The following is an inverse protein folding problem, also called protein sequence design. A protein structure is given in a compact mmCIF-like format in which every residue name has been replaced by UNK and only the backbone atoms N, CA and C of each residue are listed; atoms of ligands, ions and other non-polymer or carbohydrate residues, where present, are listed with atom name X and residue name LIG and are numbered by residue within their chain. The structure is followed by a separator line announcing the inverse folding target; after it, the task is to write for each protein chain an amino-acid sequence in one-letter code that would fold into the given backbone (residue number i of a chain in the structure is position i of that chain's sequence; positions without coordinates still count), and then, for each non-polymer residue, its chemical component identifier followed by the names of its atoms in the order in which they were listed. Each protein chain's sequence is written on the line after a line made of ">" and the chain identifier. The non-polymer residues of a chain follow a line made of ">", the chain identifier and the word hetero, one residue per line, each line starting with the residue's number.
data_IF_328847965739
#
_entry.id   IF_328847965739
#
_cell.length_a   1.000
_cell.length_b   1.000
_cell.length_c   1.000
_cell.angle_alpha   90.00
_cell.angle_beta   90.00
_cell.angle_gamma   90.00
#
_symmetry.space_group_name_H-M   'P 1'
#
loop_
_entity.id
_entity.type
_entity.pdbx_description
1 polymer ?
#
# COMPACT_ATOMS: atom_id res chain seq x y z
N UNK A 1 -8.53 -11.51 -7.91
CA UNK A 1 -8.25 -10.83 -6.70
C UNK A 1 -6.67 -9.91 -6.52
N UNK A 2 -7.05 -8.31 -6.89
CA UNK A 2 -5.95 -7.28 -7.15
C UNK A 2 -6.54 -6.52 -6.24
N UNK A 3 -7.17 -6.15 -5.33
CA UNK A 3 -7.69 -5.58 -4.08
C UNK A 3 -6.34 -4.43 -3.99
N UNK A 4 -5.34 -4.67 -3.93
CA UNK A 4 -4.46 -3.32 -4.12
C UNK A 4 -4.33 -2.48 -5.31
N UNK A 5 -4.49 -3.32 -6.56
CA UNK A 5 -4.85 -1.63 -7.68
C UNK A 5 -6.23 -1.21 -7.14
N UNK A 6 -7.04 -1.12 -6.92
CA UNK A 6 -8.17 -0.39 -6.45
C UNK A 6 -7.78 0.59 -5.44
N UNK A 7 -6.34 0.50 -4.44
CA UNK A 7 -5.79 1.55 -3.62
C UNK A 7 -4.79 2.71 -4.67
N UNK A 8 -4.46 2.11 -5.91
CA UNK A 8 -3.82 3.18 -6.45
C UNK A 8 -4.65 4.07 -7.96
N UNK A 9 -6.14 3.73 -7.73
CA UNK A 9 -6.95 4.81 -7.98
C UNK A 9 -7.03 6.61 -7.70
N UNK A 10 -7.02 7.25 -7.75
CA UNK A 10 -6.98 8.89 -7.12
C UNK A 10 -8.51 9.29 -8.24
N UNK A 11 -8.71 10.31 -6.96
CA UNK A 11 -9.99 11.08 -7.51
C UNK A 11 -10.99 10.10 -7.44
N UNK A 12 -10.57 8.89 -6.50
CA UNK A 12 -12.30 8.24 -6.36
C UNK A 12 -13.55 8.37 -5.94
N UNK A 13 -14.26 7.68 -6.77
CA UNK A 13 -15.85 7.78 -6.18
C UNK A 13 -15.99 6.20 -6.01
N UNK A 14 -16.35 6.41 -4.59
CA UNK A 14 -16.50 4.80 -4.31
C UNK A 14 -18.21 4.35 -4.12
N UNK A 15 -18.65 3.32 -4.72
CA UNK A 15 -20.31 3.37 -4.57
C UNK A 15 -20.24 1.67 -4.62
N UNK A 16 -20.91 1.55 -3.04
CA UNK A 16 -21.06 0.52 -2.94
C UNK A 16 -22.12 -0.74 -3.76
N UNK A 17 -22.12 -1.92 -4.19
CA UNK A 17 -22.97 -2.54 -4.63
C UNK A 17 -23.74 -2.25 -4.34
N UNK A 18 -24.56 -2.75 -2.73
CA UNK A 18 -25.75 -2.65 -2.55
C UNK A 18 -26.64 -1.48 -2.89
N UNK A 19 -25.74 0.26 -3.31
CA UNK A 19 -26.60 1.40 -3.90
C UNK A 19 -26.67 1.01 -5.06
N UNK A 20 -26.59 0.46 -6.25
CA UNK A 20 -26.01 0.15 -7.24
C UNK A 20 -27.71 -0.59 -7.14
N UNK A 21 -28.96 -0.20 -8.42
CA UNK A 21 -30.16 -1.04 -8.79
C UNK A 21 -29.07 -1.89 -9.20
N UNK A 22 -29.89 -3.40 -8.92
CA UNK A 22 -29.73 -4.48 -9.54
C UNK A 22 -28.59 -5.26 -9.40
N UNK A 23 -27.59 -4.76 -8.69
CA UNK A 23 -25.92 -5.18 -8.28
C UNK A 23 -26.46 -6.00 -7.35
N UNK A 24 -25.61 -7.16 -7.33
CA UNK A 24 -25.34 -8.61 -6.39
C UNK A 24 -24.30 -8.31 -5.73
N UNK A 25 -24.77 -8.71 -4.61
CA UNK A 25 -23.44 -8.43 -3.56
C UNK A 25 -22.57 -9.84 -3.49
N UNK A 26 -21.04 -9.64 -3.41
CA UNK A 26 -20.19 -10.77 -3.55
C UNK A 26 -20.23 -11.37 -1.57
N UNK A 27 -20.18 -12.53 -1.03
CA UNK A 27 -20.39 -13.22 0.04
C UNK A 27 -18.83 -13.53 0.37
N UNK A 28 -18.05 -13.54 -0.34
CA UNK A 28 -17.08 -14.34 -0.13
C UNK A 28 -15.95 -13.40 0.66
N UNK A 29 -15.10 -13.79 1.50
CA UNK A 29 -14.48 -13.42 2.39
C UNK A 29 -13.17 -12.69 1.50
N UNK A 30 -12.78 -11.66 1.43
CA UNK A 30 -11.97 -10.27 1.38
C UNK A 30 -12.55 -9.46 -0.08
N UNK A 31 -14.00 -9.93 -0.30
CA UNK A 31 -14.84 -8.95 -1.80
C UNK A 31 -15.76 -7.57 -0.51
N UNK A 32 -14.90 -6.42 -0.79
CA UNK A 32 -15.97 -5.79 -0.40
C UNK A 32 -16.39 -4.63 -1.01
N UNK A 33 -16.74 -5.24 -2.20
CA UNK A 33 -18.67 -5.53 -2.80
C UNK A 33 -18.53 -3.87 -2.60
N UNK A 34 -17.51 -2.44 -3.90
CA UNK A 34 -17.53 -1.59 -4.22
C UNK A 34 -17.25 -1.36 -5.82
N UNK A 35 -17.97 -0.48 -6.20
CA UNK A 35 -17.45 0.02 -7.79
C UNK A 35 -17.13 1.25 -7.80
N UNK A 36 -15.49 1.21 -8.27
CA UNK A 36 -14.42 2.86 -7.43
C UNK A 36 -14.35 3.41 -9.38
N UNK A 37 -14.88 4.31 -9.60
CA UNK A 37 -14.57 5.26 -10.11
C UNK A 37 -13.24 6.12 -9.90
N UNK A 38 -12.55 6.61 -10.95
CA UNK A 38 -11.47 7.39 -10.42
C UNK A 38 -10.31 7.69 -11.71
N UNK A 39 -9.52 7.97 -11.23
CA UNK A 39 -8.23 8.00 -12.58
C UNK A 39 -6.74 6.75 -12.10
N UNK A 40 -6.86 6.36 -13.43
CA UNK A 40 -5.33 5.85 -13.25
C UNK A 40 -4.36 6.23 -14.16
N UNK A 41 -3.16 7.04 -13.84
CA UNK A 41 -2.67 7.51 -14.56
C UNK A 41 -3.16 8.91 -15.94
N UNK A 42 -4.22 9.27 -14.90
CA UNK A 42 -5.03 9.97 -15.56
C UNK A 42 -6.03 10.33 -16.74
N UNK A 43 -6.12 8.14 -17.00
CA UNK A 43 -7.40 7.56 -17.31
C UNK A 43 -8.16 7.08 -16.58
N UNK A 44 -9.34 7.80 -16.87
CA UNK A 44 -10.45 7.46 -16.16
C UNK A 44 -10.54 5.30 -16.44
N UNK A 45 -11.06 5.47 -15.22
CA UNK A 45 -11.29 3.99 -14.63
C UNK A 45 -12.21 3.35 -14.13
N UNK A 46 -13.14 2.67 -14.07
CA UNK A 46 -14.60 2.02 -13.40
C UNK A 46 -13.80 0.63 -13.13
N UNK A 47 -13.55 0.55 -10.96
CA UNK A 47 -13.01 -1.04 -10.88
C UNK A 47 -13.99 -1.63 -9.71
N UNK A 48 -13.91 -2.97 -9.89
CA UNK A 48 -14.79 -4.00 -9.00
C UNK A 48 -13.60 -4.15 -8.12
N UNK A 49 -13.77 -4.01 -6.69
CA UNK A 49 -13.39 -4.54 -5.84
C UNK A 49 -14.22 -5.35 -5.05
N UNK A 50 -14.13 -6.34 -5.30
CA UNK A 50 -15.16 -7.74 -5.10
C UNK A 50 -15.75 -8.16 -6.43
N UNK A 51 -15.07 -9.06 -6.84
CA UNK A 51 -16.10 -10.04 -8.13
C UNK A 51 -17.24 -11.08 -7.39
N UNK A 52 -18.15 -11.79 -8.37
CA UNK A 52 -18.96 -12.36 -8.08
C UNK A 52 -18.53 -13.49 -8.81
N UNK A 53 -19.08 -14.72 -8.05
CA UNK A 53 -18.59 -16.03 -8.85
C UNK A 53 -19.86 -17.19 -8.66
N UNK A 54 -20.08 -17.52 -9.83
CA UNK A 54 -20.90 -18.81 -9.85
C UNK A 54 -21.17 -19.26 -8.42
N UNK A 55 -20.42 -20.21 -7.74
CA UNK A 55 -20.27 -20.79 -6.49
C UNK A 55 -21.13 -20.53 -5.55
N UNK A 56 -21.55 -18.98 -5.31
CA UNK A 56 -21.79 -17.53 -4.70
C UNK A 56 -23.53 -18.31 -4.94
N UNK A 57 -23.88 -19.07 -6.07
CA UNK A 57 -25.54 -19.36 -6.09
C UNK A 57 -26.14 -18.80 -7.08
N UNK A 58 -24.79 -17.48 -8.07
CA UNK A 58 -24.92 -16.84 -9.15
C UNK A 58 -24.87 -17.39 -10.85
N UNK A 59 -26.15 -16.97 -11.24
CA UNK A 59 -25.69 -17.23 -12.44
C UNK A 59 -24.75 -16.90 -13.35
N UNK A 60 -23.96 -17.22 -14.27
CA UNK A 60 -23.04 -16.60 -14.76
C UNK A 60 -23.06 -15.44 -15.52
N UNK A 61 -24.26 -15.22 -16.31
CA UNK A 61 -24.91 -13.98 -16.55
C UNK A 61 -25.27 -12.98 -15.25
N UNK A 62 -25.78 -13.16 -14.31
CA UNK A 62 -24.94 -12.36 -12.77
C UNK A 62 -23.69 -12.12 -12.82
N UNK A 63 -22.97 -12.37 -13.08
CA UNK A 63 -21.69 -12.84 -12.69
C UNK A 63 -20.94 -11.86 -13.23
N UNK A 64 -21.39 -11.78 -14.51
CA UNK A 64 -20.90 -10.54 -16.09
C UNK A 64 -21.64 -9.41 -15.97
N UNK A 65 -22.85 -9.23 -15.03
CA UNK A 65 -23.17 -7.92 -15.30
C UNK A 65 -22.62 -6.93 -14.92
N UNK A 66 -21.89 -6.59 -14.31
CA UNK A 66 -21.16 -5.48 -13.63
C UNK A 66 -20.03 -5.45 -14.99
N UNK A 67 -19.69 -6.18 -15.64
CA UNK A 67 -18.87 -6.06 -17.42
C UNK A 67 -19.97 -5.20 -18.04
N UNK A 68 -21.12 -5.49 -18.34
CA UNK A 68 -22.05 -4.76 -19.23
C UNK A 68 -22.33 -3.64 -18.34
N UNK A 69 -22.67 -3.33 -17.05
CA UNK A 69 -22.83 -1.78 -16.85
C UNK A 69 -21.27 -0.81 -17.15
N UNK A 70 -20.40 -1.40 -16.62
CA UNK A 70 -18.90 -0.68 -17.42
C UNK A 70 -18.81 -0.27 -19.18
N UNK A 71 -19.32 -1.03 -19.90
CA UNK A 71 -19.30 -1.55 -21.11
C UNK A 71 -20.17 0.14 -21.72
N UNK A 72 -21.21 -0.13 -21.13
CA UNK A 72 -22.94 0.97 -21.21
C UNK A 72 -22.20 2.56 -20.68
N UNK A 73 -21.19 2.31 -19.77
CA UNK A 73 -21.11 3.55 -19.08
C UNK A 73 -19.48 4.36 -19.99
N UNK A 74 -19.46 3.35 -21.01
CA UNK A 74 -18.28 3.91 -22.25
C UNK A 74 -16.60 3.38 -22.10
N UNK A 75 -16.51 2.03 -21.44
CA UNK A 75 -15.54 1.33 -21.14
C UNK A 75 -15.53 0.49 -22.58
N UNK A 76 -14.06 0.88 -22.87
CA UNK A 76 -13.61 0.14 -24.41
C UNK A 76 -12.46 -1.05 -23.77
N UNK A 77 -11.77 -1.00 -23.21
CA UNK A 77 -10.94 -1.72 -22.36
C UNK A 77 -11.11 -2.32 -21.44
N UNK A 78 -10.85 -4.29 -20.99
CA UNK A 78 -11.15 -4.82 -19.70
C UNK A 78 -9.69 -5.17 -19.46
N UNK A 79 -9.45 -5.62 -17.96
CA UNK A 79 -8.88 -5.79 -17.33
C UNK A 79 -9.12 -7.27 -16.67
N UNK A 80 -9.06 -8.07 -16.34
CA UNK A 80 -9.26 -9.48 -15.71
C UNK A 80 -8.01 -10.33 -15.20
N UNK A 81 -8.69 -9.92 -13.76
CA UNK A 81 -7.38 -10.27 -12.72
C UNK A 81 -8.15 -11.89 -11.94
N UNK A 82 -6.99 -13.11 -11.44
CA UNK A 82 -7.15 -14.13 -10.87
C UNK A 82 -6.16 -14.66 -10.27
N UNK A 83 -6.78 -15.21 -9.18
CA UNK A 83 -6.10 -16.15 -8.19
C UNK A 83 -5.89 -17.57 -9.13
N UNK A 84 -5.48 -18.56 -9.37
CA UNK A 84 -5.24 -19.90 -10.02
C UNK A 84 -3.99 -21.13 -9.84
N UNK A 85 -4.87 -22.17 -9.59
CA UNK A 85 -3.85 -23.33 -9.86
C UNK A 85 -2.66 -23.57 -10.63
N UNK A 86 -1.90 -23.73 -10.61
CA UNK A 86 -1.08 -24.04 -11.67
C UNK A 86 -1.03 -25.73 -12.31
N UNK A 87 -1.41 -25.77 -13.11
CA UNK A 87 -1.89 -26.86 -13.67
C UNK A 87 -0.84 -27.60 -14.81
N UNK A 88 0.21 -26.67 -14.92
CA UNK A 88 1.69 -26.59 -16.25
C UNK A 88 2.64 -27.06 -15.01
N UNK A 89 3.22 -27.90 -14.84
CA UNK A 89 4.49 -28.38 -14.00
C UNK A 89 5.66 -27.43 -13.74
N UNK A 90 5.96 -26.81 -15.24
CA UNK A 90 6.87 -25.71 -15.15
C UNK A 90 6.28 -23.78 -14.56
N UNK A 91 5.09 -24.11 -13.85
CA UNK A 91 4.61 -22.81 -13.35
C UNK A 91 4.81 -23.13 -11.93
N UNK A 92 5.52 -22.04 -11.30
CA UNK A 92 6.15 -21.86 -9.84
C UNK A 92 4.71 -20.98 -9.28
N UNK A 93 4.79 -21.27 -7.71
CA UNK A 93 3.54 -20.24 -6.52
C UNK A 93 4.45 -19.19 -7.00
N UNK A 94 3.50 -17.89 -6.85
CA UNK A 94 4.11 -16.04 -7.37
C UNK A 94 4.09 -15.87 -9.02
N UNK A 95 3.85 -17.15 -9.81
CA UNK A 95 4.05 -16.75 -11.24
C UNK A 95 2.91 -16.14 -11.58
N UNK A 96 3.21 -15.00 -12.48
CA UNK A 96 1.83 -14.66 -13.39
C UNK A 96 1.65 -14.68 -14.59
N UNK A 97 1.12 -15.59 -15.11
CA UNK A 97 0.37 -16.01 -16.86
C UNK A 97 -0.19 -14.88 -17.07
N UNK A 98 0.06 -14.57 -18.43
CA UNK A 98 -0.52 -14.15 -19.04
C UNK A 98 -1.68 -15.35 -19.62
N UNK A 99 -3.11 -14.65 -19.78
CA UNK A 99 -4.24 -15.72 -20.48
C UNK A 99 -4.26 -15.25 -21.85
N UNK A 100 -3.82 -16.38 -22.37
CA UNK A 100 -3.71 -15.82 -23.91
C UNK A 100 -5.56 -17.00 -24.75
N UNK A 101 -5.84 -18.05 -23.68
CA UNK A 101 -6.66 -18.09 -24.15
C UNK A 101 -7.14 -18.84 -23.02
N UNK A 102 -8.67 -19.55 -23.36
CA UNK A 102 -9.49 -20.44 -21.65
C UNK A 102 -10.34 -21.74 -22.83
N UNK A 103 -10.36 -22.39 -21.75
CA UNK A 103 -11.15 -23.36 -21.77
C UNK A 103 -12.23 -23.01 -20.53
N UNK A 104 -13.64 -22.90 -21.42
CA UNK A 104 -14.85 -22.37 -20.10
C UNK A 104 -15.60 -23.95 -20.75
N UNK A 105 -15.42 -24.40 -18.97
CA UNK A 105 -16.53 -25.74 -19.24
C UNK A 105 -17.75 -25.42 -18.79
N UNK A 106 -17.98 -24.18 -18.37
CA UNK A 106 -19.61 -23.90 -17.79
C UNK A 106 -20.46 -23.73 -19.45
N UNK A 107 -19.43 -22.82 -20.54
CA UNK A 107 -20.40 -22.75 -21.36
C UNK A 107 -20.20 -24.05 -21.95
N UNK A 108 -19.37 -25.01 -22.48
CA UNK A 108 -18.99 -26.66 -23.06
C UNK A 108 -20.31 -27.31 -22.41
N UNK A 109 -21.38 -27.02 -20.96
CA UNK A 109 -22.06 -27.39 -20.42
C UNK A 109 -23.31 -26.80 -20.54
N UNK A 110 -23.38 -25.54 -21.31
CA UNK A 110 -24.60 -24.70 -21.90
C UNK A 110 -24.68 -23.61 -20.46
N UNK A 111 -24.13 -23.37 -19.79
CA UNK A 111 -24.49 -22.54 -18.81
C UNK A 111 -23.37 -21.00 -19.44
N UNK A 112 -23.80 -20.34 -20.26
CA UNK A 112 -23.49 -19.44 -20.87
C UNK A 112 -23.78 -17.75 -20.61
N UNK A 113 -23.22 -16.76 -20.31
CA UNK A 113 -23.73 -15.69 -19.67
C UNK A 113 -24.40 -14.92 -20.26
N UNK A 114 -24.22 -15.36 -22.08
CA UNK A 114 -24.66 -14.62 -22.90
C UNK A 114 -25.76 -13.92 -23.09
N UNK A 115 -26.24 -12.70 -23.04
CA UNK A 115 -27.95 -12.26 -23.92
C UNK A 115 -27.34 -11.35 -25.14
N UNK A 116 -27.93 -11.52 -26.11
CA UNK A 116 -27.50 -10.72 -27.37
C UNK A 116 -27.45 -11.44 -28.35
N UNK A 117 -26.12 -11.16 -29.36
CA UNK A 117 -25.72 -11.27 -30.73
C UNK A 117 -25.59 -12.87 -30.15
N UNK A 118 -26.66 -13.87 -31.50
CA UNK A 118 -26.76 -15.29 -31.35
C UNK A 118 -25.74 -16.11 -30.77
N UNK A 119 -24.21 -15.64 -31.63
CA UNK A 119 -23.02 -16.64 -32.04
C UNK A 119 -21.95 -15.71 -31.90
N UNK A 120 -21.01 -14.59 -30.79
CA UNK A 120 -20.48 -14.06 -31.01
C UNK A 120 -19.23 -15.09 -30.67
N UNK A 121 -18.08 -14.32 -31.55
CA UNK A 121 -16.55 -15.21 -31.82
C UNK A 121 -15.66 -14.87 -31.15
N UNK A 122 -15.73 -15.67 -30.15
CA UNK A 122 -14.61 -15.81 -29.28
C UNK A 122 -13.29 -16.25 -29.10
N UNK A 123 -12.82 -16.24 -30.93
CA UNK A 123 -11.14 -17.27 -30.42
C UNK A 123 -10.45 -16.38 -29.91
N UNK A 124 -10.69 -14.69 -30.39
CA UNK A 124 -9.47 -13.76 -30.05
C UNK A 124 -10.36 -12.79 -28.53
N UNK A 125 -11.26 -13.24 -27.70
CA UNK A 125 -11.49 -12.85 -26.62
C UNK A 125 -10.72 -12.15 -25.61
N UNK A 126 -9.13 -12.61 -26.12
CA UNK A 126 -7.98 -12.22 -25.27
C UNK A 126 -7.33 -11.20 -26.32
N UNK A 127 -6.92 -10.07 -26.27
CA UNK A 127 -6.26 -9.10 -27.37
C UNK A 127 -4.98 -9.48 -27.31
N UNK A 128 -4.48 -10.00 -28.36
CA UNK A 128 -2.79 -10.29 -28.50
C UNK A 128 -1.90 -9.07 -28.62
N UNK A 129 -2.34 -7.77 -29.33
CA UNK A 129 -1.58 -6.64 -29.16
C UNK A 129 -1.18 -5.91 -27.41
N UNK A 130 -2.61 -6.62 -26.56
CA UNK A 130 -2.06 -5.98 -25.16
C UNK A 130 -1.39 -7.07 -24.83
N UNK A 131 -1.46 -8.28 -25.14
CA UNK A 131 -0.63 -9.35 -24.50
C UNK A 131 1.07 -9.07 -24.55
N UNK A 132 1.11 -8.51 -26.16
CA UNK A 132 2.56 -8.56 -26.85
C UNK A 132 3.52 -6.78 -25.92
N UNK A 133 2.44 -6.17 -25.99
CA UNK A 133 2.53 -4.61 -24.72
C UNK A 133 3.00 -4.95 -23.55
N UNK A 134 2.54 -6.03 -23.14
CA UNK A 134 2.65 -6.51 -21.71
C UNK A 134 4.10 -7.19 -21.38
N UNK A 135 4.22 -7.82 -22.36
CA UNK A 135 5.44 -8.84 -22.57
C UNK A 135 6.46 -7.73 -22.77
N UNK A 136 6.70 -6.87 -23.47
CA UNK A 136 7.49 -5.78 -23.79
C UNK A 136 7.91 -4.80 -22.38
N UNK A 137 6.78 -4.83 -22.09
CA UNK A 137 6.69 -4.12 -20.43
C UNK A 137 7.44 -4.93 -19.41
N UNK A 138 7.12 -6.37 -19.40
CA UNK A 138 7.80 -7.14 -18.38
C UNK A 138 9.50 -7.51 -18.76
N UNK A 139 9.48 -7.07 -19.83
CA UNK A 139 11.28 -7.87 -20.26
C UNK A 139 12.00 -6.15 -19.50
N UNK A 140 11.40 -5.13 -20.35
CA UNK A 140 12.27 -4.12 -19.73
C UNK A 140 12.29 -3.75 -18.25
N UNK A 141 10.99 -4.36 -17.66
CA UNK A 141 11.46 -4.36 -16.03
C UNK A 141 12.33 -5.82 -15.40
N UNK A 142 12.50 -6.46 -16.45
CA UNK A 142 13.14 -7.88 -15.98
C UNK A 142 12.03 -8.85 -15.03
N UNK A 143 11.05 -8.61 -15.47
CA UNK A 143 9.67 -9.63 -15.33
C UNK A 143 9.41 -10.81 -15.84
N UNK A 144 10.00 -11.80 -15.31
CA UNK A 144 9.45 -12.97 -16.08
C UNK A 144 8.02 -13.57 -16.06
N UNK A 145 7.27 -13.56 -17.00
CA UNK A 145 5.68 -13.60 -17.27
C UNK A 145 5.94 -15.09 -17.82
N UNK A 146 4.58 -15.65 -17.17
CA UNK A 146 4.48 -16.95 -18.13
C UNK A 146 3.16 -16.29 -19.35
N UNK A 147 2.90 -17.37 -20.06
CA UNK A 147 1.68 -17.15 -21.07
C UNK A 147 0.98 -18.73 -21.69
N UNK A 148 -0.47 -18.65 -21.15
CA UNK A 148 -0.91 -19.80 -21.08
C UNK A 148 -2.62 -20.19 -20.84
N UNK A 149 -3.52 -21.60 -21.48
CA UNK A 149 -4.30 -21.18 -21.11
C UNK A 149 -4.91 -21.69 -19.78
N UNK A 150 -6.04 -20.61 -19.59
CA UNK A 150 -7.07 -20.42 -18.64
C UNK A 150 -8.22 -21.77 -18.45
N UNK A 151 -8.56 -22.31 -17.68
CA UNK A 151 -9.35 -23.38 -17.18
C UNK A 151 -10.48 -23.04 -16.19
N UNK A 152 -11.91 -22.85 -16.91
CA UNK A 152 -12.76 -22.13 -16.10
C UNK A 152 -13.64 -23.40 -15.61
N UNK A 153 -13.97 -23.54 -14.72
CA UNK A 153 -14.67 -24.14 -13.54
C UNK A 153 -15.84 -23.66 -12.78
N UNK A 154 -16.55 -24.65 -12.13
CA UNK A 154 -17.76 -24.27 -11.58
C UNK A 154 -17.44 -24.16 -10.17
N UNK A 155 -16.37 -24.33 -9.75
CA UNK A 155 -16.50 -24.52 -8.05
C UNK A 155 -17.25 -24.91 -7.31
N UNK A 156 -17.07 -25.18 -5.92
CA UNK A 156 -16.02 -24.38 -5.12
C UNK A 156 -14.95 -24.89 -4.55
N UNK A 157 -15.56 -26.59 -5.20
CA UNK A 157 -14.08 -27.24 -4.46
C UNK A 157 -13.24 -27.31 -5.56
N UNK A 158 -12.08 -27.53 -4.96
CA UNK A 158 -10.65 -27.48 -5.68
C UNK A 158 -10.38 -28.91 -6.52
N UNK A 159 -10.11 -28.73 -7.44
CA UNK A 159 -10.06 -30.36 -8.69
C UNK A 159 -9.59 -31.14 -7.71
N UNK A 160 -9.59 -32.23 -7.70
CA UNK A 160 -8.71 -33.74 -7.72
C UNK A 160 -7.93 -33.78 -8.49
N UNK A 161 -6.94 -34.55 -8.67
CA UNK A 161 -5.86 -34.99 -8.83
C UNK A 161 -6.37 -35.41 -10.48
N UNK A 162 -7.22 -36.40 -10.92
CA UNK A 162 -7.75 -37.06 -11.50
C UNK A 162 -8.75 -35.52 -13.15
N UNK A 163 -8.66 -34.62 -12.16
CA UNK A 163 -9.41 -33.60 -12.84
C UNK A 163 -8.05 -32.22 -13.36
N UNK A 164 -7.20 -32.24 -12.56
CA UNK A 164 -5.64 -31.98 -12.69
C UNK A 164 -5.35 -32.41 -13.95
N UNK A 165 -5.10 -33.31 -14.36
CA UNK A 165 -4.32 -34.16 -14.77
C UNK A 165 -5.55 -34.17 -16.16
N UNK A 166 -6.46 -34.72 -16.05
CA UNK A 166 -7.48 -34.16 -17.40
C UNK A 166 -7.60 -32.80 -18.06
N UNK A 167 -7.34 -31.99 -17.26
CA UNK A 167 -6.93 -30.51 -17.81
C UNK A 167 -5.73 -30.19 -18.33
N UNK A 168 -4.76 -30.66 -17.95
CA UNK A 168 -3.43 -31.08 -18.32
C UNK A 168 -3.01 -31.75 -20.30
N UNK A 169 -3.76 -32.37 -19.45
CA UNK A 169 -4.10 -33.41 -21.19
C UNK A 169 -4.47 -32.63 -22.46
N UNK A 170 -5.72 -31.64 -22.25
CA UNK A 170 -6.41 -30.84 -22.31
C UNK A 170 -5.75 -29.45 -22.79
N UNK A 171 -4.24 -29.40 -22.61
CA UNK A 171 -3.55 -28.39 -22.66
C UNK A 171 -4.02 -26.89 -21.64
N UNK A 172 -4.33 -27.40 -20.78
CA UNK A 172 -4.51 -25.93 -19.58
C UNK A 172 -3.13 -26.42 -19.24
N UNK A 173 -3.16 -24.61 -18.38
CA UNK A 173 -1.89 -24.41 -17.94
C UNK A 173 -2.38 -24.08 -16.58
N UNK A 174 -3.47 -23.47 -16.02
CA UNK A 174 -3.86 -22.58 -14.90
C UNK A 174 -5.54 -22.78 -14.83
N UNK A 175 -5.73 -23.28 -14.15
CA UNK A 175 -7.43 -23.43 -13.52
C UNK A 175 -7.62 -22.59 -12.63
N UNK A 176 -8.93 -22.13 -12.76
CA UNK A 176 -10.05 -21.38 -11.28
C UNK A 176 -11.24 -21.31 -11.33
N UNK A 177 -11.86 -20.53 -10.69
CA UNK A 177 -13.31 -20.43 -10.47
C UNK A 177 -13.60 -18.81 -10.86
N UNK A 178 -13.53 -18.50 -11.75
CA UNK A 178 -13.95 -17.17 -12.42
C UNK A 178 -13.39 -16.71 -13.85
N UNK A 179 -13.61 -15.57 -14.35
CA UNK A 179 -12.71 -15.15 -15.06
C UNK A 179 -13.42 -15.29 -16.38
N UNK A 180 -13.25 -16.21 -16.89
CA UNK A 180 -14.38 -17.23 -18.21
C UNK A 180 -15.48 -15.93 -18.79
N UNK A 181 -16.55 -15.96 -17.71
CA UNK A 181 -17.76 -15.87 -18.32
C UNK A 181 -17.73 -14.07 -18.29
N UNK A 182 -16.93 -13.41 -17.48
CA UNK A 182 -16.49 -11.64 -17.64
C UNK A 182 -16.32 -12.23 -19.46
N UNK A 183 -15.02 -12.68 -19.33
CA UNK A 183 -14.43 -12.86 -20.53
C UNK A 183 -15.32 -13.01 -22.37
N UNK A 184 -16.04 -14.01 -21.10
CA UNK A 184 -16.69 -14.32 -23.00
C UNK A 184 -17.89 -13.16 -23.26
N UNK A 185 -18.53 -12.50 -21.62
CA UNK A 185 -19.03 -11.50 -22.26
C UNK A 185 -18.87 -10.00 -22.86
N UNK A 186 -17.48 -9.92 -22.35
CA UNK A 186 -16.48 -8.99 -23.02
C UNK A 186 -15.94 -9.24 -24.34
N UNK A 187 -16.29 -9.75 -25.00
CA UNK A 187 -16.01 -9.98 -26.37
C UNK A 187 -17.14 -9.80 -26.82
N UNK A 188 -18.48 -10.43 -26.57
CA UNK A 188 -19.54 -10.46 -26.85
C UNK A 188 -19.74 -8.60 -27.17
N UNK A 189 -19.43 -7.59 -26.12
CA UNK A 189 -19.90 -6.68 -25.88
C UNK A 189 -18.64 -5.81 -26.76
N UNK A 190 -17.60 -6.22 -27.57
CA UNK A 190 -16.16 -5.65 -28.10
C UNK A 190 -15.58 -5.20 -26.90
N UNK A 191 -15.10 -5.68 -26.23
CA UNK A 191 -14.25 -5.30 -25.47
C UNK A 191 -12.64 -5.67 -25.96
N UNK A 192 -11.79 -5.00 -25.75
CA UNK A 192 -10.35 -5.43 -25.68
C UNK A 192 -9.95 -5.57 -24.37
N UNK A 193 -9.80 -7.27 -24.35
CA UNK A 193 -9.40 -7.48 -23.00
C UNK A 193 -7.98 -8.35 -22.50
N UNK A 194 -7.33 -8.01 -21.39
CA UNK A 194 -5.80 -8.40 -21.47
C UNK A 194 -6.64 -9.25 -19.97
N UNK A 195 -6.09 -10.76 -19.88
CA UNK A 195 -6.25 -11.50 -18.80
C UNK A 195 -5.26 -12.27 -18.29
N UNK A 196 -4.88 -11.33 -16.59
CA UNK A 196 -4.01 -11.76 -15.68
C UNK A 196 -4.76 -12.95 -14.91
N UNK A 197 -3.57 -14.20 -14.38
CA UNK A 197 -4.06 -15.38 -13.93
C UNK A 197 -2.56 -15.35 -12.48
N UNK A 198 -2.48 -14.98 -11.52
CA UNK A 198 -1.96 -15.28 -10.50
C UNK A 198 -1.63 -16.62 -10.06
N UNK A 199 -0.43 -17.64 -10.20
CA UNK A 199 -0.26 -18.50 -9.37
C UNK A 199 -0.30 -18.88 -8.42
N UNK A 200 -1.48 -19.33 -7.37
CA UNK A 200 -1.57 -19.24 -6.24
C UNK A 200 -1.23 -20.56 -5.55
N UNK A 201 -1.21 -21.59 -6.15
CA UNK A 201 -0.97 -23.18 -5.97
C UNK A 201 -0.49 -23.99 -6.92
N UNK A 202 0.08 -24.80 -6.94
CA UNK A 202 0.76 -26.08 -7.87
C UNK A 202 -0.68 -26.75 -7.43
N UNK A 203 -1.92 -27.38 -8.80
CA UNK A 203 -2.40 -28.54 -8.58
C UNK A 203 -1.90 -29.54 -8.62
N UNK A 204 -2.72 -30.80 -7.62
CA UNK A 204 -2.18 -31.74 -7.54
C UNK A 204 -1.86 -32.90 -8.72
N UNK A 205 -0.78 -33.15 -8.73
CA UNK A 205 0.06 -34.12 -9.64
C UNK A 205 -0.09 -35.21 -9.03
N UNK A 206 0.00 -35.98 -7.86
CA UNK A 206 0.82 -37.30 -7.75
C UNK A 206 0.06 -37.22 -6.45
N UNK A 207 -0.32 -38.56 -5.89
CA UNK A 207 -0.95 -39.26 -5.34
C UNK A 207 -0.13 -39.51 -3.98
N UNK A 208 0.75 -39.45 -3.92
CA UNK A 208 1.64 -39.38 -2.37
C UNK A 208 1.95 -37.61 -2.16
N UNK A 209 1.55 -36.37 -2.77
CA UNK A 209 1.38 -35.69 -2.40
C UNK A 209 0.50 -35.35 -1.01
N UNK A 210 1.15 -34.83 0.25
CA UNK A 210 0.18 -34.78 1.35
C UNK A 210 -0.10 -33.08 1.70
N UNK A 211 0.43 -31.99 0.68
CA UNK A 211 -0.15 -30.60 0.53
C UNK A 211 -1.48 -30.54 -0.30
N UNK A 212 -2.42 -30.38 0.89
CA UNK A 212 -3.75 -29.53 0.22
C UNK A 212 -4.03 -28.10 -0.25
N UNK A 213 -4.74 -27.97 -1.47
CA UNK A 213 -4.94 -26.45 -1.55
C UNK A 213 -5.92 -26.12 -0.20
N UNK A 214 -5.64 -24.54 0.11
CA UNK A 214 -6.56 -24.16 1.18
C UNK A 214 -6.79 -22.64 0.58
N UNK A 215 -8.02 -21.97 1.22
CA UNK A 215 -8.39 -20.64 0.75
C UNK A 215 -7.24 -19.83 1.21
N UNK A 216 -6.92 -20.31 2.51
CA UNK A 216 -5.97 -19.44 3.27
C UNK A 216 -4.70 -18.93 2.52
N UNK A 217 -3.68 -20.07 2.17
CA UNK A 217 -3.06 -20.20 1.08
C UNK A 217 -3.18 -19.32 0.17
N UNK A 218 -4.25 -19.29 -0.50
CA UNK A 218 -4.03 -18.65 -1.49
C UNK A 218 -4.24 -16.81 -1.30
N UNK A 219 -4.80 -16.71 -0.01
CA UNK A 219 -5.21 -15.25 0.27
C UNK A 219 -3.72 -14.92 0.88
N UNK A 220 -2.77 -15.75 1.60
CA UNK A 220 -1.63 -15.17 2.09
C UNK A 220 -0.62 -15.03 0.74
N UNK A 221 -0.45 -16.00 -0.43
CA UNK A 221 0.32 -15.86 -1.53
C UNK A 221 -0.38 -14.47 -2.49
N UNK A 222 -1.36 -14.20 -2.55
CA UNK A 222 -1.70 -12.91 -3.29
C UNK A 222 -1.37 -11.69 -2.41
N UNK A 223 -1.38 -11.66 -0.76
CA UNK A 223 -0.79 -10.46 -0.11
C UNK A 223 0.78 -10.38 -0.39
N UNK A 224 1.51 -11.58 -0.32
CA UNK A 224 2.74 -12.13 -0.53
C UNK A 224 3.12 -11.47 -2.08
N UNK A 225 2.99 -12.12 -2.70
CA UNK A 225 3.20 -11.66 -4.44
C UNK A 225 2.74 -10.04 -4.83
N UNK A 226 1.62 -9.61 -4.65
CA UNK A 226 1.40 -8.54 -5.14
C UNK A 226 2.46 -7.44 -4.00
N UNK A 227 2.56 -7.90 -3.32
CA UNK A 227 3.99 -7.11 -2.22
C UNK A 227 5.49 -7.27 -2.65
N UNK A 228 5.50 -8.24 -3.61
CA UNK A 228 6.83 -8.06 -4.27
C UNK A 228 6.97 -7.97 -6.05
N UNK A 229 5.74 -8.44 -6.23
CA UNK A 229 5.90 -8.14 -8.27
C UNK A 229 5.19 -7.17 -9.00
N UNK A 230 3.86 -7.07 -8.07
CA UNK A 230 3.10 -6.06 -9.03
C UNK A 230 2.98 -4.76 -8.91
N UNK A 231 4.13 -4.35 -7.72
CA UNK A 231 4.74 -2.55 -8.04
C UNK A 231 5.50 -2.36 -9.04
N UNK A 232 6.18 -3.45 -9.58
CA UNK A 232 7.03 -3.12 -10.66
C UNK A 232 6.13 -3.05 -12.05
N UNK A 233 5.24 -3.93 -11.96
CA UNK A 233 4.32 -4.27 -12.80
C UNK A 233 3.21 -3.16 -13.04
N UNK A 234 2.71 -2.21 -11.93
CA UNK A 234 1.95 -1.27 -12.15
C UNK A 234 2.68 0.28 -12.35
N UNK A 235 3.99 0.21 -11.97
CA UNK A 235 4.53 1.17 -12.18
C UNK A 235 5.56 1.13 -13.67
N UNK A 236 5.44 -0.15 -14.59
CA UNK A 236 5.85 0.13 -15.59
C UNK A 236 5.05 0.33 -16.20
N UNK A 237 3.77 0.46 -16.00
CA UNK A 237 1.76 0.75 -16.86
C UNK A 237 2.08 1.90 -16.42
N UNK A 238 2.46 2.43 -15.81
CA UNK A 238 2.12 3.73 -15.06
C UNK A 238 3.85 5.00 -15.13
N UNK A 239 5.03 4.36 -16.10
CA UNK A 239 5.58 5.10 -16.16
C UNK A 239 6.14 5.92 -17.01
N UNK A 240 5.30 7.44 -16.63
CA UNK A 240 5.90 8.66 -17.37
C UNK A 240 4.63 9.49 -15.56
N UNK A 241 5.58 10.07 -14.65
CA UNK A 241 5.18 10.66 -13.79
C UNK A 241 5.65 10.77 -12.24
N UNK A 242 6.53 9.91 -12.07
CA UNK A 242 6.98 10.01 -10.63
C UNK A 242 7.16 11.44 -9.89
N UNK A 243 6.17 12.10 -9.56
CA UNK A 243 7.07 12.93 -8.47
C UNK A 243 5.99 13.27 -7.14
N UNK A 244 4.97 12.70 -7.41
CA UNK A 244 3.79 12.75 -5.94
C UNK A 244 3.10 11.27 -5.62
N UNK A 245 3.64 10.58 -4.86
CA UNK A 245 2.86 10.13 -3.87
C UNK A 245 2.64 10.41 -2.44
N UNK A 246 1.13 10.76 -2.27
CA UNK A 246 0.64 11.07 -1.10
C UNK A 246 0.73 10.51 0.11
N UNK A 247 0.78 11.18 1.44
CA UNK A 247 0.83 10.27 2.76
C UNK A 247 -0.39 10.61 3.42
N UNK A 248 -1.45 9.46 2.92
CA UNK A 248 -2.36 9.88 3.99
C UNK A 248 -2.17 8.90 4.91
N UNK A 249 -1.26 8.78 5.83
CA UNK A 249 -1.28 8.70 7.33
C UNK A 249 -0.48 9.20 8.43
N UNK A 250 -2.36 9.22 9.49
CA UNK A 250 -1.28 9.65 10.32
C UNK A 250 -0.61 9.32 10.88
N UNK A 251 0.85 9.25 10.63
CA UNK A 251 1.82 8.15 11.81
C UNK A 251 2.87 9.26 12.05
N UNK A 252 3.50 8.67 13.36
CA UNK A 252 4.73 9.63 13.97
C UNK A 252 6.37 9.45 13.54
N UNK A 253 6.17 7.63 13.19
CA UNK A 253 7.87 7.16 13.12
C UNK A 253 7.58 6.05 11.53
N UNK A 254 8.82 6.45 11.05
CA UNK A 254 8.92 5.28 10.42
C UNK A 254 10.01 4.35 10.70
N UNK A 255 9.59 2.96 10.73
CA UNK A 255 10.70 1.94 11.28
C UNK A 255 10.96 1.06 9.81
N UNK A 256 12.23 0.71 9.60
CA UNK A 256 12.90 0.72 7.85
C UNK A 256 13.38 -0.71 8.11
N UNK A 257 13.36 -1.57 7.42
CA UNK A 257 14.41 -3.06 7.76
C UNK A 257 15.24 -3.47 6.59
N UNK A 258 16.41 -3.57 6.45
CA UNK A 258 17.22 -4.12 5.36
C UNK A 258 16.47 -4.55 4.65
N UNK A 259 16.73 -4.29 3.15
CA UNK A 259 16.78 -4.83 1.63
C UNK A 259 16.94 -6.09 1.77
N UNK A 260 15.68 -7.07 1.29
CA UNK A 260 15.78 -8.93 1.47
C UNK A 260 15.94 -9.09 2.40
N UNK A 261 15.28 -8.46 3.74
CA UNK A 261 15.11 -9.35 5.01
C UNK A 261 13.87 -10.34 5.11
N UNK A 262 14.07 -11.45 5.50
CA UNK A 262 13.19 -12.79 5.11
C UNK A 262 11.77 -12.40 5.72
N UNK A 263 10.64 -12.53 5.55
CA UNK A 263 9.56 -12.22 5.57
C UNK A 263 8.98 -12.81 7.60
N UNK A 264 9.87 -13.90 7.25
CA UNK A 264 9.18 -14.19 8.70
C UNK A 264 10.15 -13.54 9.66
N UNK A 265 11.00 -12.53 9.65
CA UNK A 265 11.34 -11.64 10.72
C UNK A 265 10.42 -10.63 10.81
N UNK A 266 10.20 -10.13 9.67
CA UNK A 266 8.78 -9.10 9.74
C UNK A 266 7.74 -9.22 10.24
N UNK A 267 7.27 -10.61 10.01
CA UNK A 267 5.91 -11.12 10.86
C UNK A 267 6.23 -11.14 12.42
N UNK A 268 7.47 -11.92 12.44
CA UNK A 268 8.08 -11.73 14.36
C UNK A 268 8.00 -10.43 14.47
N UNK A 269 8.50 -9.72 14.17
CA UNK A 269 8.91 -7.80 14.78
C UNK A 269 6.95 -7.47 14.69
N UNK A 270 6.11 -7.56 14.30
CA UNK A 270 4.91 -7.74 13.83
C UNK A 270 4.51 -7.95 15.10
N UNK A 271 4.40 -9.40 15.08
CA UNK A 271 3.99 -10.24 16.64
C UNK A 271 4.25 -9.75 17.72
N UNK A 272 5.36 -9.21 18.36
CA UNK A 272 6.19 -8.83 18.89
C UNK A 272 5.52 -7.89 19.35
N UNK A 273 5.29 -6.70 18.71
CA UNK A 273 4.74 -5.00 18.43
C UNK A 273 3.18 -4.67 19.23
N UNK A 274 2.55 -6.11 18.94
CA UNK A 274 0.99 -6.28 18.99
C UNK A 274 1.48 -7.12 20.37
N UNK A 275 1.75 -8.06 20.77
CA UNK A 275 2.08 -8.90 22.37
C UNK A 275 2.55 -7.57 23.20
N UNK A 276 3.58 -6.86 22.64
CA UNK A 276 4.03 -6.24 23.88
C UNK A 276 3.49 -4.66 24.45
N UNK A 277 2.50 -4.12 23.07
CA UNK A 277 1.91 -3.42 22.83
C UNK A 277 0.88 -2.93 22.30
N UNK A 278 -0.16 -3.72 23.26
CA UNK A 278 -1.42 -3.37 22.63
C UNK A 278 -2.31 -2.21 21.85
N UNK A 279 -1.80 -1.05 22.33
CA UNK A 279 -2.02 0.18 22.50
C UNK A 279 -1.22 0.75 20.77
N UNK A 280 -0.27 0.28 20.10
CA UNK A 280 0.55 0.56 19.14
C UNK A 280 0.17 -0.21 17.76
N UNK A 281 -0.19 1.59 16.69
CA UNK A 281 -0.97 1.42 15.40
C UNK A 281 0.31 1.20 14.72
N UNK A 282 0.04 0.20 13.68
CA UNK A 282 1.00 -0.33 12.81
C UNK A 282 0.55 -0.35 11.19
N UNK A 283 0.78 0.39 10.71
CA UNK A 283 0.78 0.28 8.99
C UNK A 283 1.85 -0.15 8.47
N UNK A 284 2.00 -1.34 7.68
CA UNK A 284 2.96 -1.90 7.09
C UNK A 284 2.96 -1.76 5.68
N UNK A 285 3.65 -1.10 5.12
CA UNK A 285 4.40 -0.80 3.61
C UNK A 285 5.33 -1.45 3.13
N UNK A 286 5.71 -1.90 1.73
CA UNK A 286 6.70 -2.18 0.97
C UNK A 286 7.11 -1.13 0.00
N UNK A 287 7.96 -0.85 0.27
CA UNK A 287 8.68 0.52 -0.93
C UNK A 287 9.55 -0.79 -2.15
N UNK A 288 8.93 -1.03 -2.88
CA UNK A 288 9.19 -2.05 -3.75
C UNK A 288 10.26 -1.09 -4.79
N UNK A 289 10.64 0.11 -5.19
CA UNK A 289 11.56 0.59 -5.59
C UNK A 289 12.88 0.42 -4.64
N UNK A 290 13.06 -0.07 -3.45
CA UNK A 290 13.84 -0.32 -2.44
C UNK A 290 14.35 -1.74 -2.31
N UNK A 291 13.44 -2.38 -2.50
CA UNK A 291 13.24 -4.00 -1.82
C UNK A 291 12.63 -4.03 -0.57
N UNK A 292 12.55 -2.82 0.40
CA UNK A 292 12.77 -2.66 1.95
C UNK A 292 11.04 -2.21 2.59
N UNK A 293 10.85 -2.90 3.46
CA UNK A 293 9.58 -3.07 4.79
C UNK A 293 9.40 -1.59 5.29
N UNK A 294 8.30 -1.05 5.33
CA UNK A 294 8.99 0.06 6.27
C UNK A 294 7.05 -0.20 7.48
N UNK A 295 7.49 -0.39 8.55
CA UNK A 295 6.68 0.02 9.35
C UNK A 295 6.65 1.38 9.61
N UNK A 296 4.84 1.93 9.37
CA UNK A 296 4.67 3.31 10.04
C UNK A 296 3.90 2.78 11.19
N UNK A 297 4.41 3.56 12.22
CA UNK A 297 4.18 3.56 13.84
C UNK A 297 3.45 4.82 14.19
N UNK A 298 2.30 4.49 15.04
CA UNK A 298 1.85 5.94 15.91
C UNK A 298 1.73 4.92 16.95
N UNK A 299 0.86 5.43 18.58
CA UNK A 299 0.02 5.14 19.34
C UNK A 299 -0.97 5.40 19.71
N UNK A 300 -1.79 4.95 20.64
CA UNK A 300 -3.34 5.16 21.22
C UNK A 300 -3.04 7.15 21.45
N UNK A 301 -3.67 7.72 21.30
CA UNK A 301 -3.86 9.21 22.20
C UNK A 301 -3.56 9.02 23.82
N UNK A 302 -4.26 7.79 24.33
CA UNK A 302 -3.80 7.71 25.52
C UNK A 302 -2.70 7.13 26.13
N UNK A 303 -1.83 6.65 24.98
CA UNK A 303 -0.70 5.62 25.54
C UNK A 303 0.22 7.04 25.20
N UNK A 304 0.20 7.78 24.41
CA UNK A 304 1.01 9.32 24.07
C UNK A 304 1.08 9.82 24.96
N UNK A 305 -0.13 10.91 25.78
CA UNK A 305 -0.18 11.39 26.96
C UNK A 305 0.57 10.90 28.26
N UNK A 306 0.07 9.38 28.09
CA UNK A 306 1.40 8.79 29.20
C UNK A 306 2.82 9.13 29.13
N UNK A 307 3.38 8.46 27.59
CA UNK A 307 4.26 8.96 27.38
C UNK A 307 5.02 10.50 26.97
N UNK A 308 4.06 11.30 27.00
CA UNK A 308 4.29 12.30 27.48
C UNK A 308 4.92 12.65 28.82
N UNK A 309 3.99 12.63 29.82
CA UNK A 309 4.60 12.28 31.39
C UNK A 309 5.45 11.75 31.66
N UNK A 310 5.88 10.68 31.46
CA UNK A 310 7.31 9.80 31.26
C UNK A 310 8.47 10.50 30.08
N UNK A 311 8.32 11.38 29.45
CA UNK A 311 9.10 12.81 28.97
C UNK A 311 9.03 13.95 29.57
N UNK A 312 8.38 14.22 30.90
CA UNK A 312 8.08 15.57 31.57
C UNK A 312 8.00 16.47 30.60
N UNK A 313 7.22 16.42 29.71
CA UNK A 313 6.66 17.54 28.69
C UNK A 313 6.22 18.40 29.42
N UNK A 314 6.66 19.97 28.92
CA UNK A 314 5.93 21.07 29.38
C UNK A 314 4.56 21.72 28.51
N UNK A 315 3.75 21.66 29.43
CA UNK A 315 2.61 21.88 28.73
C UNK A 315 1.52 23.00 29.14
N UNK A 316 0.80 23.97 28.76
CA UNK A 316 0.12 25.37 29.01
C UNK A 316 -1.35 24.58 29.91
N UNK A 317 -1.12 25.43 31.14
CA UNK A 317 -2.44 25.26 32.06
C UNK A 317 -3.77 25.80 31.21
N UNK A 318 -4.51 25.87 31.66
CA UNK A 318 -6.05 26.89 31.44
C UNK A 318 -6.08 27.75 32.30
N UNK A 319 -6.36 29.12 31.86
CA UNK A 319 -6.64 29.97 32.25
C UNK A 319 -7.09 29.80 33.81
N UNK A 320 -8.24 29.42 33.92
CA UNK A 320 -9.44 29.56 35.39
C UNK A 320 -8.23 28.43 36.42
N UNK A 321 -6.92 27.91 36.20
CA UNK A 321 -5.98 27.23 37.37
C UNK A 321 -4.26 27.90 37.35
N UNK A 322 -4.76 29.54 36.79
CA UNK A 322 -3.53 30.84 36.67
C UNK A 322 -2.74 30.55 35.36
N UNK A 323 -2.55 29.57 34.56
CA UNK A 323 -2.57 30.25 33.21
C UNK A 323 -0.83 29.29 33.50
N UNK A 324 -0.16 29.79 32.49
CA UNK A 324 1.48 29.39 32.45
C UNK A 324 1.48 28.02 32.02
N UNK A 325 2.70 27.25 32.39
CA UNK A 325 3.34 26.34 32.03
C UNK A 325 3.73 25.46 32.94
N UNK A 326 3.79 24.17 32.93
CA UNK A 326 3.93 23.25 33.56
C UNK A 326 4.07 21.68 33.09
N UNK A 327 4.92 20.93 34.02
CA UNK A 327 5.29 19.78 33.75
C UNK A 327 3.58 18.14 33.29
N UNK A 328 3.27 18.06 32.20
CA UNK A 328 2.80 17.78 32.30
C UNK A 328 2.59 16.59 32.72
N UNK A 329 1.29 15.78 33.74
CA UNK A 329 1.60 14.89 34.42
C UNK A 329 0.01 14.35 34.46
N UNK A 330 0.00 12.74 33.67
CA UNK A 330 -1.07 11.72 33.02
C UNK A 330 -2.42 11.93 33.86
N UNK A 331 -2.28 12.03 35.13
CA UNK A 331 -3.08 12.11 36.37
C UNK A 331 -4.10 13.26 36.02
N UNK A 332 -3.61 14.35 35.88
CA UNK A 332 -3.87 15.86 36.11
C UNK A 332 -4.35 16.48 34.75
N UNK A 333 -4.94 15.83 33.80
CA UNK A 333 -5.32 16.05 32.36
C UNK A 333 -6.32 17.33 32.42
N UNK A 334 -7.32 17.60 33.22
CA UNK A 334 -8.39 18.43 33.71
C UNK A 334 -7.13 20.07 33.45
N UNK A 335 -6.07 19.83 34.18
CA UNK A 335 -5.75 21.08 34.34
C UNK A 335 -5.03 22.06 32.84
N UNK A 336 -5.03 21.00 32.11
CA UNK A 336 -3.94 21.20 30.77
C UNK A 336 -4.94 22.23 29.31
N UNK A 337 -4.37 23.22 28.94
CA UNK A 337 -5.29 23.47 27.68
C UNK A 337 -4.97 22.66 26.83
N UNK A 338 -6.34 22.57 26.30
CA UNK A 338 -6.69 21.93 24.75
C UNK A 338 -6.68 20.32 24.86
N UNK A 339 -6.19 19.65 26.18
CA UNK A 339 -6.00 18.34 26.74
C UNK A 339 -6.97 17.44 25.64
N UNK A 340 -8.72 18.00 25.36
CA UNK A 340 -9.35 17.10 24.39
C UNK A 340 -9.22 17.37 23.33
N UNK A 341 -8.29 18.28 22.35
CA UNK A 341 -7.65 18.20 20.93
C UNK A 341 -6.73 17.39 20.55
N UNK A 342 -6.74 16.09 20.30
CA UNK A 342 -5.78 15.12 19.47
C UNK A 342 -4.78 15.76 18.72
N UNK A 343 -5.32 15.87 17.88
CA UNK A 343 -4.94 16.74 16.53
C UNK A 343 -3.61 17.93 17.15
N UNK A 344 -3.95 18.99 18.37
CA UNK A 344 -3.45 20.26 18.50
C UNK A 344 -2.38 20.18 19.50
N UNK A 345 -2.82 19.00 20.72
CA UNK A 345 -2.70 19.31 22.20
C UNK A 345 -1.01 19.02 22.16
N UNK A 346 -0.54 18.03 21.29
CA UNK A 346 1.01 17.86 20.89
C UNK A 346 1.34 18.11 19.73
N UNK A 347 2.41 18.74 19.43
CA UNK A 347 3.45 19.27 17.96
C UNK A 347 3.84 18.09 17.82
N UNK A 348 3.83 17.96 16.35
CA UNK A 348 4.31 17.03 15.41
C UNK A 348 5.75 16.64 16.04
N UNK A 349 6.62 17.53 16.45
CA UNK A 349 8.09 17.14 16.93
C UNK A 349 7.57 16.40 18.13
N UNK A 350 6.95 16.92 19.77
CA UNK A 350 6.40 15.56 21.23
C UNK A 350 6.11 14.36 20.40
N UNK A 351 5.50 14.25 19.57
CA UNK A 351 4.49 13.61 18.85
C UNK A 351 5.38 12.33 18.60
N UNK A 352 6.77 12.23 17.69
CA UNK A 352 7.15 11.65 17.12
C UNK A 352 8.57 11.60 18.16
N UNK A 353 8.63 12.16 19.42
CA UNK A 353 9.88 12.16 20.83
C UNK A 353 9.29 11.48 21.50
N UNK A 354 7.76 11.14 21.88
CA UNK A 354 7.16 10.39 23.05
C UNK A 354 7.36 8.97 21.95
N UNK A 355 6.71 9.04 20.72
CA UNK A 355 6.59 7.63 20.11
C UNK A 355 7.80 6.94 20.00
N UNK A 356 9.29 7.87 19.55
CA UNK A 356 10.54 7.32 19.92
C UNK A 356 10.57 6.71 21.35
N UNK A 357 10.81 7.48 22.44
CA UNK A 357 11.09 6.74 23.47
C UNK A 357 9.88 5.90 24.02
N UNK A 358 9.01 5.58 23.87
CA UNK A 358 8.04 4.52 23.87
C UNK A 358 8.40 3.16 23.29
N UNK A 359 8.72 3.09 21.79
CA UNK A 359 9.17 2.36 21.18
C UNK A 359 10.53 1.55 21.52
N UNK A 360 11.83 2.24 22.02
CA UNK A 360 12.91 2.36 22.57
C UNK A 360 12.55 1.74 23.95
N UNK A 361 11.52 1.87 24.83
CA UNK A 361 11.49 1.77 25.87
C UNK A 361 11.05 -0.12 25.84
N UNK A 362 10.27 -0.70 24.83
CA UNK A 362 9.79 -1.75 24.52
C UNK A 362 11.01 -2.80 24.93
N UNK A 363 10.47 -3.66 25.78
CA UNK A 363 11.39 -4.79 26.35
C UNK A 363 10.94 -6.21 26.42
N UNK A 364 11.65 -6.93 26.16
CA UNK A 364 11.53 -8.17 25.73
C UNK A 364 11.17 -9.29 26.90
N UNK A 365 10.09 -10.17 27.25
CA UNK A 365 9.74 -10.46 28.68
C UNK A 365 9.55 -11.90 28.99
N UNK A 366 10.16 -12.52 27.66
CA UNK A 366 10.63 -13.83 27.29
C UNK A 366 12.27 -14.21 26.54
N UNK A 367 13.05 -15.11 26.56
CA UNK A 367 13.94 -15.84 25.79
C UNK A 367 13.84 -16.05 24.56
N UNK A 368 13.62 -14.84 23.09
CA UNK A 368 13.49 -15.51 21.69
C UNK A 368 14.72 -15.24 20.74
N UNK A 369 14.03 -16.64 19.85
CA UNK A 369 15.43 -16.76 19.07
C UNK A 369 14.52 -16.48 17.50
N UNK A 370 15.46 -15.71 17.11
CA UNK A 370 14.92 -15.40 15.58
C UNK A 370 15.73 -15.05 14.80
N UNK A 371 15.88 -15.97 13.21
CA UNK A 371 17.46 -16.19 12.20
C UNK A 371 18.58 -16.61 13.46
N UNK A 372 18.56 -17.41 14.37
CA UNK A 372 20.07 -17.52 15.19
C UNK A 372 19.96 -16.14 15.89
N UNK A 373 19.63 -15.21 16.02
CA UNK A 373 19.86 -14.20 16.85
C UNK A 373 18.81 -14.16 17.79
N UNK A 374 19.93 -14.38 19.40
CA UNK A 374 18.92 -15.02 20.65
C UNK A 374 19.40 -12.54 21.14
N UNK A 375 17.48 -13.46 21.74
CA UNK A 375 17.59 -11.59 22.49
C UNK A 375 17.00 -12.28 23.93
N UNK A 376 17.45 -11.21 24.53
CA UNK A 376 17.50 -11.85 26.19
C UNK A 376 16.35 -11.67 27.10
N UNK A 377 15.69 -11.39 28.19
CA UNK A 377 15.36 -10.85 28.91
C UNK A 377 15.74 -9.86 28.84
N UNK A 378 14.35 -8.80 28.76
CA UNK A 378 14.82 -6.90 29.30
C UNK A 378 15.96 -6.39 28.79
N UNK A 379 16.05 -6.90 27.35
CA UNK A 379 16.62 -6.15 26.09
C UNK A 379 15.73 -5.45 25.09
N UNK A 380 16.25 -4.19 25.10
CA UNK A 380 15.29 -3.43 24.20
C UNK A 380 15.25 -3.88 22.80
N UNK A 381 14.22 -4.28 22.56
CA UNK A 381 13.72 -5.01 21.26
C UNK A 381 14.22 -4.29 20.16
N UNK A 382 13.92 -3.01 20.32
CA UNK A 382 14.35 -1.88 18.76
C UNK A 382 15.83 -2.01 18.46
N UNK A 383 16.63 -1.80 19.84
CA UNK A 383 18.07 -1.47 19.90
C UNK A 383 18.72 -2.24 19.69
N UNK A 384 17.98 -3.42 19.72
CA UNK A 384 19.10 -4.92 19.61
C UNK A 384 18.48 -5.64 18.50
N UNK A 385 17.44 -4.73 17.54
CA UNK A 385 17.19 -5.07 16.16
C UNK A 385 18.31 -4.63 15.70
N UNK A 386 18.45 -3.35 15.70
CA UNK A 386 19.21 -2.02 15.29
C UNK A 386 20.67 -3.13 15.00
N UNK A 387 21.27 -3.20 16.19
CA UNK A 387 22.72 -3.80 16.52
C UNK A 387 22.55 -5.12 15.82
N UNK A 388 21.70 -5.88 15.44
CA UNK A 388 21.62 -7.37 14.77
C UNK A 388 21.49 -6.96 13.12
N UNK A 389 21.26 -5.74 12.66
CA UNK A 389 21.24 -4.92 11.20
C UNK A 389 19.80 -5.90 11.05
N UNK A 390 18.77 -6.12 12.11
CA UNK A 390 17.19 -7.33 11.39
C UNK A 390 16.73 -5.83 11.01
N UNK A 391 16.86 -4.34 11.85
CA UNK A 391 15.98 -2.92 11.80
C UNK A 391 16.93 -2.21 11.25
N UNK A 392 16.93 -1.26 9.95
CA UNK A 392 17.64 -0.93 9.65
C UNK A 392 18.04 0.52 10.20
N UNK A 393 16.41 1.31 10.58
CA UNK A 393 16.49 2.28 11.04
C UNK A 393 15.18 2.95 11.47
N UNK A 394 15.09 3.92 12.45
CA UNK A 394 13.83 4.19 12.59
C UNK A 394 13.90 5.67 12.49
N UNK A 395 13.06 6.11 11.68
CA UNK A 395 13.51 7.69 11.50
C UNK A 395 11.76 8.78 12.02
N UNK A 396 11.64 9.84 12.28
CA UNK A 396 10.25 10.77 12.55
C UNK A 396 9.94 11.07 10.85
N UNK A 397 8.53 10.70 10.98
CA UNK A 397 7.60 11.07 9.44
C UNK A 397 7.63 12.38 9.50
N UNK A 398 7.89 13.14 9.02
CA UNK A 398 7.77 14.57 8.44
C UNK A 398 5.89 14.87 8.38
N UNK A 399 5.86 15.60 8.63
CA UNK A 399 4.23 16.43 8.30
C UNK A 399 4.14 17.48 6.83
N UNK A 400 3.58 16.71 5.57
CA UNK A 400 3.87 17.43 4.64
C UNK A 400 3.53 18.50 4.30
N UNK A 401 1.70 19.09 5.11
CA UNK A 401 1.08 19.96 5.36
C UNK A 401 2.21 21.14 5.87
N UNK A 402 2.52 20.39 7.21
CA UNK A 402 3.35 22.21 7.71
C UNK A 402 4.83 22.16 6.70
N UNK A 403 5.13 21.26 6.71
CA UNK A 403 6.49 21.45 5.89
C UNK A 403 6.35 22.33 4.53
N UNK A 404 5.19 22.00 3.72
CA UNK A 404 4.98 23.09 2.45
C UNK A 404 4.64 24.41 3.07
N UNK A 405 3.95 24.43 4.15
CA UNK A 405 3.31 25.62 4.64
C UNK A 405 4.79 26.66 4.81
N UNK A 406 5.93 26.02 5.76
CA UNK A 406 6.93 26.50 6.03
C UNK A 406 8.03 27.03 4.87
N UNK A 407 7.86 26.52 3.50
CA UNK A 407 8.36 26.55 2.64
C UNK A 407 8.06 27.36 1.66
N UNK A 408 6.37 27.48 1.74
CA UNK A 408 5.94 28.80 0.88
C UNK A 408 5.85 29.84 2.18
N UNK A 409 5.65 29.98 3.16
CA UNK A 409 5.83 31.32 3.65
C UNK A 409 7.57 31.59 3.90
N UNK A 410 8.18 31.00 3.92
CA UNK A 410 10.01 31.54 4.30
C UNK A 410 10.85 31.14 3.42
N UNK A 411 10.50 29.85 2.77
CA UNK A 411 11.69 29.26 2.07
C UNK A 411 11.50 30.08 0.21
N UNK A 412 10.43 30.05 0.22
CA UNK A 412 10.27 30.59 -1.59
C UNK A 412 10.95 32.37 -1.87
N UNK A 413 11.63 32.44 -2.92
CA UNK A 413 12.52 33.46 -2.93
C UNK A 413 11.40 34.70 -3.44
N UNK A 414 10.08 34.74 -3.52
CA UNK A 414 9.31 35.65 -3.06
C UNK A 414 8.59 36.36 -1.61
N UNK A 415 9.75 35.57 -1.02
CA UNK A 415 9.00 35.86 0.72
C UNK A 415 10.30 36.15 1.05
N UNK A 416 11.56 36.51 0.63
CA UNK A 416 12.84 36.75 1.15
C UNK A 416 12.66 38.05 2.29
N UNK A 417 12.01 38.76 2.48
CA UNK A 417 11.60 40.05 3.10
C UNK A 417 10.66 39.47 4.08
N UNK A 418 10.11 38.29 4.06
CA UNK A 418 9.17 38.12 5.13
C UNK A 418 10.19 37.76 6.91
N UNK A 419 9.76 38.22 7.90
CA UNK A 419 10.62 37.95 9.00
C UNK A 419 10.37 36.26 9.16
N UNK A 420 11.20 35.79 9.95
CA UNK A 420 11.35 34.44 9.67
C UNK A 420 10.22 33.75 11.07
N UNK A 421 9.52 32.65 10.43
CA UNK A 421 8.61 32.34 11.61
C UNK A 421 9.22 31.18 12.32
N UNK A 422 10.01 31.92 13.54
CA UNK A 422 10.50 31.27 14.63
C UNK A 422 9.73 30.43 15.07
N UNK A 423 8.93 30.33 15.50
CA UNK A 423 7.22 29.86 16.38
C UNK A 423 7.20 28.53 14.86
N UNK A 424 6.45 28.78 13.99
CA UNK A 424 6.61 27.71 13.27
C UNK A 424 7.48 26.43 13.15
N UNK A 425 8.76 27.09 12.99
CA UNK A 425 10.09 26.30 12.76
C UNK A 425 10.04 25.15 13.93
N UNK A 426 10.09 26.32 15.37
CA UNK A 426 9.76 25.16 16.68
C UNK A 426 9.00 24.59 16.69
N UNK A 427 7.79 25.16 16.50
CA UNK A 427 6.58 23.42 16.68
C UNK A 427 6.93 22.70 15.51
N UNK A 428 7.26 22.71 14.35
CA UNK A 428 8.19 21.71 13.22
C UNK A 428 9.17 21.10 13.92
N UNK A 429 10.16 21.62 14.14
CA UNK A 429 11.46 21.38 14.46
C UNK A 429 12.11 20.92 15.69
N UNK A 430 11.58 21.87 16.81
CA UNK A 430 11.76 21.43 17.71
C UNK A 430 12.72 23.21 18.33
N UNK A 431 13.03 23.03 19.77
CA UNK A 431 13.84 24.70 20.16
C UNK A 431 14.98 24.58 19.71
N UNK A 432 15.54 23.40 19.70
CA UNK A 432 17.13 23.68 19.42
C UNK A 432 17.25 24.07 17.95
N UNK A 433 16.71 23.52 17.04
CA UNK A 433 16.74 24.17 15.74
C UNK A 433 15.84 25.32 15.34
N UNK A 434 15.01 25.62 16.06
CA UNK A 434 14.83 27.37 15.93
C UNK A 434 15.64 28.50 16.64
N UNK A 435 16.18 27.51 17.83
CA UNK A 435 17.62 28.71 18.15
C UNK A 435 18.43 28.39 16.97
N UNK A 436 18.86 27.46 16.56
CA UNK A 436 19.81 27.82 15.45
C UNK A 436 19.54 29.19 14.10
N UNK A 437 18.13 28.65 13.84
CA UNK A 437 18.03 29.21 12.99
C UNK A 437 17.79 31.09 13.68
N UNK A 438 17.48 31.11 14.38
CA UNK A 438 17.02 32.70 15.10
C UNK A 438 18.63 32.94 15.38
N UNK A 439 19.40 32.28 15.72
CA UNK A 439 20.98 32.68 15.58
C UNK A 439 21.42 32.40 14.06
N UNK A 440 20.96 31.97 13.24
CA UNK A 440 21.52 32.32 12.13
C UNK A 440 20.94 33.82 11.19
N UNK A 441 19.88 33.72 11.42
CA UNK A 441 18.87 34.94 10.96
C UNK A 441 19.82 36.59 11.36
N UNK A 442 20.28 36.22 13.19
CA UNK A 442 20.95 37.22 13.69
C UNK A 442 22.24 37.72 13.17
N UNK A 443 23.16 36.21 12.50
CA UNK A 443 24.45 36.15 11.67
C UNK A 443 24.57 37.06 10.55
N UNK A 444 23.20 36.45 9.57
CA UNK A 444 23.11 37.34 8.45
C UNK A 444 22.31 38.40 8.67
N UNK A 445 22.25 38.90 9.34
CA UNK A 445 21.81 41.11 9.52
C UNK A 445 22.85 41.28 9.73
N UNK A 446 23.71 40.96 10.41
CA UNK A 446 25.07 41.52 10.68
C UNK A 446 26.41 41.36 9.72
N UNK A 447 26.27 40.67 8.82
CA UNK A 447 26.94 40.13 7.61
C UNK A 447 26.28 41.38 6.71
N UNK A 448 24.96 41.99 6.21
CA UNK A 448 24.81 42.67 5.37
C UNK A 448 25.76 43.91 5.91
N UNK A 449 25.87 44.13 6.89
CA UNK A 449 26.51 45.43 6.67
C UNK A 449 28.38 45.61 6.10
N UNK A 450 28.73 44.64 6.50
CA UNK A 450 30.26 44.58 5.86
C UNK A 450 29.34 44.47 4.35
N UNK A 451 28.42 43.27 3.71
CA UNK A 451 28.76 42.69 2.45
C UNK A 451 27.93 44.60 1.34
N UNK A 452 27.61 45.07 2.09
CA UNK A 452 26.98 46.92 1.49
C UNK A 452 28.28 47.87 1.36
N UNK A 453 29.48 47.33 2.74
CA UNK A 453 30.68 48.15 2.52
C UNK A 453 31.46 48.21 1.36
N UNK A 454 31.49 46.53 1.60
CA UNK A 454 32.23 45.89 0.66
C UNK A 454 31.96 46.05 -0.68
N UNK A 455 30.63 46.35 -1.36
CA UNK A 455 30.10 46.34 -2.63
C UNK A 455 30.28 48.30 -2.88
N UNK A 456 30.28 48.76 -1.96
CA UNK A 456 30.88 50.56 -1.85
C UNK A 456 31.83 50.56 -2.33
N UNK A 457 32.84 50.22 -1.71
CA UNK A 457 34.33 50.18 -1.78
C UNK A 457 34.46 49.68 -3.27
N UNK A 458 33.97 48.47 -3.78
CA UNK A 458 34.19 48.03 -5.34
C UNK A 458 33.37 48.75 -6.32
N UNK A 459 32.49 49.39 -5.71
CA UNK A 459 32.05 50.59 -6.95
C UNK A 459 33.18 51.26 -6.94
N UNK A 460 33.83 52.12 -6.12
CA UNK A 460 34.27 53.26 -6.23
C UNK A 460 36.01 52.69 -6.70
N UNK A 461 36.54 51.53 -6.47
CA UNK A 461 37.32 50.65 -7.25
C UNK A 461 37.74 50.74 -8.25
N UNK A 462 36.56 50.70 -9.12
CA UNK A 462 36.60 50.60 -10.26
C UNK A 462 36.02 51.65 -10.98
N UNK A 463 36.30 52.75 -10.45
CA UNK A 463 35.80 54.45 -11.03
C UNK A 463 37.19 55.03 -11.01
N UNK A 464 38.33 54.38 -10.05
CA UNK A 464 39.77 54.68 -10.16
C UNK A 464 40.83 54.19 -11.05
N UNK A 465 39.96 53.12 -12.20
CA UNK A 465 40.42 52.41 -12.97
C UNK A 465 40.33 53.10 -14.24
#
# INVERSE_FOLDING_TARGET
>A
RLGGLAELIVDKIIIPYADIPHFPKSTVMGHRSNLIFGKLNGLYVVCMQGRLHPYEGYTTATCAFPVRVMRMLGAHSLIVTCAAGGVNHDYCVGDIMLIKDHLNFSNLAGNNPLIGTRFPPVGHAYDRKYIIEMKKIAHKYNLQLREGVYCGLGGPCYETIAEINMLRLLGGDAVGMSTVHEVTFAAHCGFRTLGIALITNKGLSDYNTIYEAVHEDVIRIIKSVFHKRFSNLSSAITNRLWLNADTNYECDVLLTFPARIDDHVIIWFLEKFIQLQPDIRISIKYHFTTGVYGFYLTFTYERILKGADALQLEKPIKQEFGGGYRIFLFDELEFYEGVEDEEKFFSTQERQSIVFHLLYSIRITKLEIINGIKFKIDQSLIQRGLEKNLIRQVIPLHNKEKLNHLRETWVWPKNIFNPQPIEDIRQYFGVKIALYFCWLSCYTKALCFPALYGIYIWYYSRQSQ
#
